data_IF_459452745850
#
_entry.id   IF_459452745850
#
_cell.length_a   1.000
_cell.length_b   1.000
_cell.length_c   1.000
_cell.angle_alpha   90.00
_cell.angle_beta   90.00
_cell.angle_gamma   90.00
#
_symmetry.space_group_name_H-M   'P 1'
#
loop_
_entity.id
_entity.type
_entity.pdbx_description
1 polymer ?
#
# COMPACT_ATOMS: atom_id res chain seq x y z
N UNK A 1 69.82 11.72 -26.59
CA UNK A 1 70.56 13.02 -26.96
C UNK A 1 69.56 12.96 -28.24
N UNK A 2 68.16 13.88 -27.61
CA UNK A 2 68.32 15.55 -27.17
C UNK A 2 67.07 15.83 -28.03
N UNK A 3 66.47 16.96 -27.84
CA UNK A 3 65.99 18.21 -26.72
C UNK A 3 65.28 18.76 -27.38
N UNK A 4 64.14 19.03 -26.11
CA UNK A 4 63.32 20.48 -26.28
C UNK A 4 62.16 20.71 -27.42
N UNK A 5 60.95 20.99 -27.15
CA UNK A 5 60.39 21.37 -25.50
C UNK A 5 59.45 22.66 -26.10
N UNK A 6 58.61 22.62 -25.95
CA UNK A 6 57.64 24.27 -25.95
C UNK A 6 56.19 24.10 -25.55
N UNK A 7 55.90 24.99 -24.12
CA UNK A 7 54.66 25.13 -23.47
C UNK A 7 54.69 26.58 -23.80
N UNK A 8 53.12 26.97 -23.35
CA UNK A 8 51.78 26.70 -23.11
C UNK A 8 51.07 27.78 -23.95
N UNK A 9 49.46 27.31 -23.37
CA UNK A 9 48.55 28.11 -23.60
C UNK A 9 47.50 27.70 -22.44
N UNK A 10 47.18 28.90 -22.05
CA UNK A 10 45.80 28.79 -20.66
C UNK A 10 44.32 28.78 -20.85
N UNK A 11 44.16 28.70 -19.56
CA UNK A 11 42.70 28.78 -18.79
C UNK A 11 41.64 29.10 -20.18
N UNK A 12 40.55 28.66 -19.97
CA UNK A 12 38.98 29.52 -19.39
C UNK A 12 37.83 27.98 -19.27
N UNK A 13 37.33 27.77 -17.78
CA UNK A 13 36.24 28.24 -17.03
C UNK A 13 35.35 27.28 -18.09
N UNK A 14 34.57 26.65 -17.51
CA UNK A 14 33.26 26.46 -16.86
C UNK A 14 33.44 25.77 -15.30
N UNK A 15 32.17 26.68 -14.62
CA UNK A 15 31.86 25.78 -13.09
C UNK A 15 30.38 25.08 -13.63
N UNK A 16 30.11 24.60 -12.63
CA UNK A 16 28.59 24.16 -12.77
C UNK A 16 28.46 22.31 -12.32
N UNK A 17 28.66 22.87 -10.60
CA UNK A 17 27.97 22.83 -9.73
C UNK A 17 27.44 21.34 -9.29
N UNK A 18 27.95 20.63 -8.40
CA UNK A 18 27.25 19.58 -7.82
C UNK A 18 26.19 19.84 -7.16
N UNK A 19 25.01 19.43 -8.15
CA UNK A 19 23.76 19.35 -7.58
C UNK A 19 23.25 17.83 -6.55
N UNK A 20 23.57 18.68 -5.32
CA UNK A 20 22.37 17.37 -4.22
C UNK A 20 21.34 17.33 -4.32
N UNK A 21 21.26 16.13 -4.57
CA UNK A 21 20.18 15.54 -5.43
C UNK A 21 19.17 15.87 -4.01
N UNK A 22 18.37 16.41 -3.44
CA UNK A 22 17.13 16.61 -3.14
C UNK A 22 16.61 15.43 -2.86
N UNK A 23 16.93 15.13 -1.50
CA UNK A 23 15.52 14.23 -0.97
C UNK A 23 14.47 14.41 -1.45
N UNK A 24 13.47 14.25 -2.64
CA UNK A 24 11.64 14.30 -2.29
C UNK A 24 11.91 12.38 -2.04
N UNK A 25 11.48 13.00 -0.40
CA UNK A 25 10.89 11.52 0.46
C UNK A 25 9.32 11.41 -0.44
N UNK A 26 8.97 11.24 -2.02
CA UNK A 26 7.73 11.11 -2.36
C UNK A 26 7.43 10.07 -1.37
N UNK A 27 6.53 10.58 -0.84
CA UNK A 27 5.75 9.11 0.62
C UNK A 27 5.34 8.47 -0.20
N UNK A 28 5.89 7.45 -0.95
CA UNK A 28 5.10 6.28 -1.31
C UNK A 28 3.93 6.04 -0.65
N UNK A 29 2.37 5.85 -1.22
CA UNK A 29 1.71 5.82 -0.21
C UNK A 29 1.38 4.33 -0.05
N UNK A 30 1.69 4.89 1.88
CA UNK A 30 2.01 3.29 1.85
C UNK A 30 0.53 2.32 1.84
N UNK A 31 1.05 1.06 0.70
CA UNK A 31 0.46 0.33 0.40
C UNK A 31 -0.25 -0.38 1.69
N UNK A 32 -1.46 -0.37 1.90
CA UNK A 32 -1.53 -1.25 3.21
C UNK A 32 -1.52 -2.49 3.25
N UNK A 33 -0.67 -2.73 3.74
CA UNK A 33 -0.06 -4.56 3.62
C UNK A 33 -1.00 -5.38 3.71
N UNK A 34 -1.78 -5.95 3.10
CA UNK A 34 -2.64 -6.34 2.95
C UNK A 34 -2.95 -7.66 3.99
N UNK A 35 -4.29 -7.95 4.36
CA UNK A 35 -4.23 -9.74 5.35
C UNK A 35 -2.96 -10.22 5.36
N UNK A 36 -2.48 -10.71 6.85
CA UNK A 36 -1.73 -11.48 6.89
C UNK A 36 -1.84 -12.71 5.96
N UNK A 37 -0.20 -13.48 5.58
CA UNK A 37 -0.45 -14.19 4.46
C UNK A 37 -1.01 -15.87 4.95
N UNK A 38 -1.19 -15.90 6.63
CA UNK A 38 -1.95 -16.82 7.20
C UNK A 38 -3.61 -16.76 6.61
N UNK A 39 -4.35 -15.86 7.06
CA UNK A 39 -5.20 -15.39 6.94
C UNK A 39 -5.93 -15.50 5.43
N UNK A 40 -5.12 -15.11 4.75
CA UNK A 40 -5.20 -15.02 3.19
C UNK A 40 -5.56 -17.07 2.73
N UNK A 41 -4.61 -17.59 3.35
CA UNK A 41 -4.85 -19.32 3.39
C UNK A 41 -6.09 -19.50 3.90
N UNK A 42 -6.60 -18.92 5.03
CA UNK A 42 -7.80 -19.38 5.35
C UNK A 42 -9.22 -18.73 4.43
N UNK A 43 -9.41 -17.69 3.95
CA UNK A 43 -10.17 -17.00 3.07
C UNK A 43 -11.05 -17.64 1.83
N UNK A 44 -12.29 -17.19 2.18
CA UNK A 44 -13.10 -18.35 1.41
C UNK A 44 -13.79 -17.48 0.28
N UNK A 45 -13.62 -17.40 -1.06
CA UNK A 45 -14.87 -17.03 -1.69
C UNK A 45 -15.85 -16.88 -1.20
N UNK A 46 -16.52 -14.82 -0.52
CA UNK A 46 -17.99 -15.17 -0.11
C UNK A 46 -18.53 -14.23 -1.43
N UNK A 47 -19.74 -14.89 -1.31
CA UNK A 47 -20.49 -13.80 -2.55
C UNK A 47 -21.83 -12.95 -1.29
N UNK A 48 -22.06 -12.00 -1.81
CA UNK A 48 -23.06 -11.27 -1.21
C UNK A 48 -23.48 -10.24 -1.90
N UNK A 49 -25.07 -9.20 -1.68
CA UNK A 49 -25.71 -8.29 -2.19
C UNK A 49 -25.58 -7.52 -1.85
N UNK A 50 -24.72 -6.15 -2.93
CA UNK A 50 -24.52 -4.92 -2.44
C UNK A 50 -25.54 -3.85 -2.05
N UNK A 51 -25.92 -2.56 -1.64
CA UNK A 51 -27.02 -1.97 -1.35
C UNK A 51 -27.62 -1.41 -2.80
N UNK A 52 -27.65 -1.92 -4.06
CA UNK A 52 -27.45 -1.46 -5.27
C UNK A 52 -28.52 -2.66 -5.95
N UNK A 53 -28.48 -3.87 -5.05
CA UNK A 53 -28.60 -4.98 -5.24
C UNK A 53 -27.67 -5.92 -6.41
N UNK A 54 -26.81 -5.58 -6.45
CA UNK A 54 -25.57 -6.27 -7.34
C UNK A 54 -24.97 -7.51 -6.31
N UNK A 55 -24.75 -8.50 -7.74
CA UNK A 55 -24.18 -9.73 -6.80
C UNK A 55 -22.60 -9.02 -6.30
N UNK A 56 -21.94 -9.47 -5.10
CA UNK A 56 -20.49 -8.81 -4.85
C UNK A 56 -19.58 -10.57 -4.73
N UNK A 57 -18.88 -10.45 -5.35
CA UNK A 57 -17.90 -11.57 -5.04
C UNK A 57 -16.35 -11.21 -4.77
N UNK A 58 -15.68 -11.66 -3.63
CA UNK A 58 -14.52 -11.32 -2.36
C UNK A 58 -14.50 -12.10 -1.93
N UNK A 59 -12.99 -12.56 -1.49
CA UNK A 59 -12.43 -13.57 -0.60
C UNK A 59 -12.50 -12.65 0.51
N UNK A 60 -12.43 -13.18 2.03
CA UNK A 60 -13.15 -13.51 3.13
C UNK A 60 -13.28 -14.50 4.48
N UNK A 61 -13.45 -13.93 5.46
CA UNK A 61 -13.61 -14.65 6.21
C UNK A 61 -14.84 -15.44 6.43
N UNK A 62 -15.17 -16.69 6.39
CA UNK A 62 -16.48 -17.17 6.86
C UNK A 62 -17.90 -16.63 7.77
N UNK A 63 -16.94 -15.69 8.60
CA UNK A 63 -17.70 -15.16 9.83
C UNK A 63 -18.49 -14.05 9.27
N UNK A 64 -18.05 -13.26 7.97
CA UNK A 64 -18.62 -12.26 7.49
C UNK A 64 -19.93 -12.78 6.78
N UNK A 65 -20.33 -14.27 6.60
CA UNK A 65 -21.86 -14.16 5.68
C UNK A 65 -22.92 -14.00 6.86
N UNK A 66 -23.73 -13.59 6.87
CA UNK A 66 -24.63 -12.60 7.29
C UNK A 66 -24.64 -11.28 7.94
N UNK A 67 -23.43 -10.71 7.91
CA UNK A 67 -22.86 -9.44 8.33
C UNK A 67 -23.11 -8.60 6.78
N UNK A 68 -22.78 -6.65 7.54
CA UNK A 68 -22.14 -5.85 6.64
C UNK A 68 -20.23 -5.86 6.24
N UNK A 69 -20.32 -6.19 5.32
CA UNK A 69 -19.35 -5.57 5.27
C UNK A 69 -18.42 -4.78 3.90
N UNK A 70 -17.24 -3.99 3.96
CA UNK A 70 -17.37 -2.69 3.26
C UNK A 70 -16.27 -3.61 2.21
N UNK A 71 -16.96 -3.42 0.86
CA UNK A 71 -15.89 -4.07 -0.25
C UNK A 71 -15.26 -2.65 -1.10
N UNK A 72 -14.24 -3.11 -1.01
CA UNK A 72 -13.26 -2.26 -2.28
C UNK A 72 -13.97 -2.65 -3.50
N UNK A 73 -14.32 -2.03 -4.33
CA UNK A 73 -14.34 -3.02 -5.75
C UNK A 73 -13.11 -2.55 -7.25
N UNK A 74 -12.66 -3.50 -7.50
CA UNK A 74 -11.83 -3.77 -8.63
C UNK A 74 -12.07 -4.17 -9.82
N UNK A 75 -13.19 -4.51 -10.29
CA UNK A 75 -13.81 -5.18 -11.43
C UNK A 75 -15.25 -4.86 -11.46
N UNK A 76 -16.52 -4.92 -12.32
CA UNK A 76 -17.51 -4.93 -12.49
C UNK A 76 -17.84 -5.59 -14.28
N UNK A 77 -19.05 -6.58 -13.56
CA UNK A 77 -19.89 -7.02 -14.63
C UNK A 77 -20.71 -6.14 -14.94
N UNK A 78 -22.29 -6.66 -16.12
CA UNK A 78 -23.36 -5.70 -15.76
C UNK A 78 -23.69 -5.91 -14.30
N UNK A 79 -23.91 -7.58 -13.76
CA UNK A 79 -24.23 -7.76 -12.79
C UNK A 79 -23.76 -7.85 -11.24
N UNK A 80 -21.99 -8.41 -11.81
CA UNK A 80 -21.60 -8.87 -10.40
C UNK A 80 -20.40 -7.64 -10.55
N UNK A 81 -19.89 -7.49 -9.37
CA UNK A 81 -18.92 -6.58 -8.79
C UNK A 81 -17.91 -7.27 -8.02
N UNK A 82 -16.24 -7.19 -8.21
CA UNK A 82 -15.32 -8.12 -7.51
C UNK A 82 -14.79 -7.30 -7.46
N UNK A 83 -14.27 -8.00 -5.92
CA UNK A 83 -13.72 -6.87 -4.76
C UNK A 83 -12.84 -7.60 -4.00
N UNK A 84 -12.38 -6.56 -2.62
CA UNK A 84 -11.82 -7.17 -1.61
C UNK A 84 -12.44 -6.32 -0.65
N UNK A 85 -11.89 -7.18 1.00
CA UNK A 85 -12.88 -6.75 1.91
C UNK A 85 -12.00 -5.83 2.55
N UNK A 86 -11.97 -4.58 2.96
CA UNK A 86 -11.70 -3.43 3.63
C UNK A 86 -11.57 -3.43 5.12
N UNK A 87 -10.68 -4.09 5.97
CA UNK A 87 -10.98 -4.58 7.26
C UNK A 87 -10.11 -3.49 7.78
N UNK A 88 -10.51 -2.42 8.91
CA UNK A 88 -10.36 -1.64 9.39
C UNK A 88 -9.79 -2.49 11.19
N UNK A 89 -8.85 -1.60 11.28
CA UNK A 89 -8.31 -2.50 13.02
C UNK A 89 -9.19 -1.52 13.51
N UNK A 90 -10.09 -2.41 14.21
CA UNK A 90 -10.52 -2.04 15.33
C UNK A 90 -9.84 -2.27 17.23
N UNK A 91 -8.71 -1.49 16.83
CA UNK A 91 -8.55 -1.19 18.38
C UNK A 91 -9.23 -1.34 19.80
N UNK A 92 -9.97 -1.97 20.11
CA UNK A 92 -11.02 -1.96 20.92
C UNK A 92 -9.70 -1.55 22.02
N UNK A 93 -9.94 -0.25 22.21
CA UNK A 93 -8.74 0.22 23.67
C UNK A 93 -9.45 -0.07 25.24
N UNK A 94 -8.10 -0.70 25.19
CA UNK A 94 -7.65 -1.45 26.68
C UNK A 94 -7.92 0.20 27.61
N UNK A 95 -8.90 1.15 27.27
CA UNK A 95 -8.88 2.08 28.51
C UNK A 95 -9.67 1.27 29.90
N UNK A 96 -10.45 0.30 29.61
CA UNK A 96 -11.18 0.12 30.67
C UNK A 96 -10.53 -1.63 31.72
N UNK A 97 -9.52 -0.83 32.25
CA UNK A 97 -9.08 -1.46 33.22
C UNK A 97 -10.13 -2.73 34.14
N UNK A 98 -9.54 -3.80 33.48
CA UNK A 98 -9.99 -4.68 34.04
C UNK A 98 -9.69 -4.89 35.74
N UNK A 99 -10.19 -5.13 37.06
CA UNK A 99 -9.39 -4.84 38.11
C UNK A 99 -8.91 -6.07 38.18
N UNK A 100 -7.74 -6.81 38.34
CA UNK A 100 -7.52 -7.29 38.64
C UNK A 100 -7.89 -7.58 40.44
N UNK A 101 -8.91 -7.68 40.86
CA UNK A 101 -8.76 -7.91 42.40
C UNK A 101 -7.51 -8.24 42.89
N UNK A 102 -6.67 -7.29 44.21
CA UNK A 102 -5.66 -8.03 44.70
C UNK A 102 -6.05 -7.20 46.31
#
# INVERSE_FOLDING_TARGET
MDHGGLLPIAHEHHHGHDHDHDHHHDEEPQTLQHASPEAARLALQLTGRSECDRIVVFDGNPRLIGTTAEIEIHDCTSTTLMGSIVTRELQHGTGLLLPILS
#
